data_IF_835320394953
#
_entry.id   IF_835320394953
#
_cell.length_a   1.000
_cell.length_b   1.000
_cell.length_c   1.000
_cell.angle_alpha   90.00
_cell.angle_beta   90.00
_cell.angle_gamma   90.00
#
_symmetry.space_group_name_H-M   'P 1'
#
loop_
_entity.id
_entity.type
_entity.pdbx_description
1 polymer ?
#
# COMPACT_ATOMS: atom_id res chain seq x y z
N UNK A 1 7.65 -11.38 12.64
CA UNK A 1 7.49 -10.51 11.96
C UNK A 1 6.23 -10.09 11.57
N UNK A 2 5.49 -8.64 10.96
CA UNK A 2 4.39 -8.38 10.56
C UNK A 2 5.10 -7.98 9.17
N UNK A 3 4.36 -8.58 8.07
CA UNK A 3 4.59 -8.30 6.89
C UNK A 3 4.21 -6.78 6.47
N UNK A 4 4.97 -6.70 5.09
CA UNK A 4 4.91 -5.26 5.06
C UNK A 4 4.05 -5.33 3.39
N UNK A 5 3.31 -4.40 3.50
CA UNK A 5 2.32 -3.80 2.07
C UNK A 5 2.14 -2.58 1.57
N UNK A 6 2.68 -2.43 0.16
CA UNK A 6 2.87 -1.37 -0.26
C UNK A 6 1.53 -1.59 -0.80
N UNK A 7 0.65 -0.39 -1.06
CA UNK A 7 -0.82 -0.05 -1.45
C UNK A 7 -0.61 1.24 -2.65
N UNK A 8 -0.89 0.87 -3.56
CA UNK A 8 -1.26 2.29 -4.57
C UNK A 8 -2.42 2.23 -5.04
N UNK A 9 -3.15 3.39 -4.61
CA UNK A 9 -4.11 3.53 -4.53
C UNK A 9 -4.79 4.58 -4.32
N UNK A 10 -5.63 5.54 -5.16
CA UNK A 10 -6.14 7.01 -5.38
C UNK A 10 -7.68 7.06 -4.03
N UNK A 11 -8.13 6.24 -4.45
CA UNK A 11 -9.88 6.39 -3.61
C UNK A 11 -9.44 6.20 -2.05
N UNK A 12 -9.87 7.40 -1.09
CA UNK A 12 -9.42 7.45 0.19
C UNK A 12 -10.48 6.12 0.49
N UNK A 13 -11.56 5.86 0.45
CA UNK A 13 -12.98 5.11 0.72
C UNK A 13 -12.04 3.44 0.88
N UNK A 14 -11.77 2.88 -0.35
CA UNK A 14 -10.93 1.76 -0.78
C UNK A 14 -9.60 1.89 0.43
N UNK A 15 -8.51 2.73 0.17
CA UNK A 15 -7.48 2.46 1.12
C UNK A 15 -8.01 2.36 2.70
N UNK A 16 -8.95 3.56 2.71
CA UNK A 16 -9.07 3.03 4.35
C UNK A 16 -10.02 1.92 4.45
N UNK A 17 -10.98 0.80 3.84
CA UNK A 17 -11.53 0.09 4.44
C UNK A 17 -9.95 -0.97 4.06
N UNK A 18 -9.01 -1.07 3.49
CA UNK A 18 -8.04 -2.34 3.26
C UNK A 18 -7.34 -1.65 4.30
N UNK A 19 -7.00 -0.74 4.48
CA UNK A 19 -5.95 -0.30 6.04
C UNK A 19 -6.59 -1.08 7.28
N UNK A 20 -8.38 -0.90 7.76
CA UNK A 20 -8.36 -1.03 8.56
C UNK A 20 -8.72 -2.65 8.50
N UNK A 21 -8.93 -3.51 6.81
CA UNK A 21 -9.41 -4.89 7.04
C UNK A 21 -8.06 -5.82 7.37
N UNK A 22 -6.89 -5.22 6.77
CA UNK A 22 -5.71 -6.04 6.74
C UNK A 22 -4.48 -5.68 7.91
N UNK A 23 -4.82 -4.23 8.86
CA UNK A 23 -4.01 -3.77 10.06
C UNK A 23 -3.79 -4.54 10.98
N UNK A 24 -4.44 -5.46 11.42
CA UNK A 24 -4.35 -6.62 12.13
C UNK A 24 -3.55 -8.15 11.89
N UNK A 25 -2.80 -8.39 10.85
CA UNK A 25 -2.04 -9.01 10.01
C UNK A 25 -0.73 -8.20 9.32
N UNK A 26 -1.03 -6.81 8.76
CA UNK A 26 -0.24 -6.61 7.85
C UNK A 26 0.21 -4.83 8.47
N UNK A 27 1.41 -5.14 8.18
CA UNK A 27 1.54 -3.10 7.98
C UNK A 27 1.55 -2.71 6.45
N UNK A 28 0.84 -1.47 6.18
CA UNK A 28 0.32 -0.84 4.97
C UNK A 28 0.53 0.53 4.91
N UNK A 29 1.65 0.93 3.52
CA UNK A 29 1.74 2.10 3.47
C UNK A 29 0.86 2.22 2.58
N UNK A 30 -0.18 3.20 2.29
CA UNK A 30 -0.82 3.61 1.05
C UNK A 30 0.11 4.94 0.41
N UNK A 31 -0.31 4.89 -0.94
CA UNK A 31 0.32 6.25 -1.98
C UNK A 31 -0.97 6.38 -2.70
N UNK A 32 -0.92 7.41 -3.13
CA UNK A 32 -2.24 8.01 -4.39
C UNK A 32 -1.65 7.74 -5.81
N UNK A 33 -0.40 7.60 -6.10
CA UNK A 33 -0.03 7.71 -7.42
C UNK A 33 1.63 6.83 -7.78
N UNK A 34 1.75 6.87 -9.19
CA UNK A 34 2.68 6.13 -9.31
C UNK A 34 4.68 6.63 -9.00
N UNK A 35 4.75 7.85 -8.95
CA UNK A 35 5.79 8.69 -8.65
C UNK A 35 6.24 8.17 -6.84
N UNK A 36 5.17 8.44 -5.91
CA UNK A 36 4.72 8.39 -4.59
C UNK A 36 5.27 6.62 -4.38
N UNK A 37 4.73 5.84 -5.21
CA UNK A 37 5.09 4.42 -5.20
C UNK A 37 6.52 4.08 -5.57
N UNK A 38 6.98 4.36 -6.94
CA UNK A 38 8.03 4.31 -6.93
C UNK A 38 9.24 4.58 -6.35
N UNK A 39 8.70 5.88 -5.33
CA UNK A 39 9.96 6.54 -4.55
C UNK A 39 9.76 5.52 -3.25
N UNK A 40 9.11 4.62 -2.93
CA UNK A 40 8.79 3.86 -1.58
C UNK A 40 9.67 2.56 -2.29
N UNK A 41 9.68 2.19 -3.10
CA UNK A 41 10.06 0.78 -3.60
C UNK A 41 11.29 0.33 -2.90
N UNK A 42 12.80 1.30 -2.74
CA UNK A 42 13.60 0.72 -2.07
C UNK A 42 13.67 1.54 -0.68
N UNK A 43 12.79 2.06 -0.17
CA UNK A 43 12.63 2.24 1.67
C UNK A 43 12.30 1.43 1.99
N UNK A 44 12.19 0.10 1.94
CA UNK A 44 11.85 -0.97 2.85
C UNK A 44 11.24 -2.29 2.40
N UNK A 45 11.43 -3.62 3.24
CA UNK A 45 11.65 -4.76 2.01
C UNK A 45 10.39 -5.09 2.31
N UNK A 46 9.11 -4.61 1.50
CA UNK A 46 8.23 -4.92 0.78
C UNK A 46 7.75 -6.36 0.85
N UNK A 47 7.01 -6.93 0.93
CA UNK A 47 6.27 -7.78 1.43
C UNK A 47 5.55 -8.60 -0.21
N UNK A 48 4.52 -7.42 -0.40
CA UNK A 48 3.79 -7.53 -1.59
C UNK A 48 3.52 -6.44 -1.83
N UNK A 49 3.36 -5.97 -3.38
CA UNK A 49 2.67 -4.49 -3.40
C UNK A 49 1.68 -4.97 -4.16
N UNK A 50 0.42 -3.84 -3.76
CA UNK A 50 -0.87 -3.88 -4.82
C UNK A 50 -1.24 -2.66 -5.29
N UNK A 51 -1.34 -2.70 -6.71
CA UNK A 51 -1.54 -1.52 -7.49
C UNK A 51 -3.06 -1.63 -8.02
N UNK A 52 -3.48 -0.55 -7.84
CA UNK A 52 -4.97 -0.49 -8.71
C UNK A 52 -4.44 -0.15 -10.24
N UNK A 53 -5.15 -0.71 -11.20
CA UNK A 53 -5.22 -0.74 -12.29
C UNK A 53 -4.93 0.31 -13.41
N UNK A 54 -5.82 1.35 -12.84
CA UNK A 54 -6.32 3.14 -13.12
C UNK A 54 -6.03 3.76 -12.40
N UNK A 55 -4.66 4.45 -12.13
CA UNK A 55 -4.16 5.03 -11.37
C UNK A 55 -3.73 6.89 -11.94
#
# INVERSE_FOLDING_TARGET
MIPKILLVEDDPTLVHALETTLSQHYAISAVSNEADAISQLDRFPWHALVIDEVL
#
